data_IF_878384366864
#
_entry.id   IF_878384366864
#
_cell.length_a   1.000
_cell.length_b   1.000
_cell.length_c   1.000
_cell.angle_alpha   90.00
_cell.angle_beta   90.00
_cell.angle_gamma   90.00
#
_symmetry.space_group_name_H-M   'P 1'
#
loop_
_entity.id
_entity.type
_entity.pdbx_description
1 polymer ?
#
# COMPACT_ATOMS: atom_id res chain seq x y z
N UNK A 1 -0.36 -28.57 -6.49
CA UNK A 1 0.14 -26.57 -6.68
C UNK A 1 -0.42 -26.32 -4.91
N UNK A 2 0.41 -25.63 -4.47
CA UNK A 2 0.50 -25.20 -2.88
C UNK A 2 0.48 -23.52 -3.19
N UNK A 3 -0.41 -23.18 -3.99
CA UNK A 3 -1.62 -22.08 -3.76
C UNK A 3 -2.25 -21.98 -2.86
N UNK A 4 -2.63 -20.44 -2.27
CA UNK A 4 -3.61 -20.51 -1.18
C UNK A 4 -4.62 -19.29 -1.62
N UNK A 5 -4.53 -18.73 -2.26
CA UNK A 5 -5.61 -17.71 -2.74
C UNK A 5 -5.26 -17.54 -4.00
N UNK A 6 -6.54 -16.89 -4.85
CA UNK A 6 -6.81 -17.05 -6.09
C UNK A 6 -7.07 -15.06 -5.87
N UNK A 7 -6.68 -14.72 -7.28
CA UNK A 7 -6.78 -13.14 -7.40
C UNK A 7 -7.20 -12.91 -8.59
N UNK A 8 -8.63 -13.29 -9.01
CA UNK A 8 -8.81 -13.92 -10.62
C UNK A 8 -9.84 -12.19 -11.01
N UNK A 9 -9.33 -11.10 -11.98
CA UNK A 9 -9.99 -10.28 -12.89
C UNK A 9 -10.84 -10.42 -13.93
N UNK A 10 -12.26 -10.02 -14.04
CA UNK A 10 -13.19 -10.33 -15.40
C UNK A 10 -13.73 -9.07 -15.39
N UNK A 11 -13.82 -8.99 -16.70
CA UNK A 11 -14.12 -7.48 -17.52
C UNK A 11 -15.18 -7.83 -18.34
N UNK A 12 -16.37 -8.55 -17.68
CA UNK A 12 -17.74 -8.93 -18.46
C UNK A 12 -18.00 -7.23 -19.99
N UNK A 13 -19.29 -7.48 -20.40
CA UNK A 13 -19.58 -6.33 -21.08
C UNK A 13 -20.13 -5.21 -20.23
N UNK A 14 -20.68 -5.49 -18.95
CA UNK A 14 -20.95 -4.99 -17.39
C UNK A 14 -19.56 -4.00 -16.55
N UNK A 15 -19.50 -4.08 -15.57
CA UNK A 15 -18.66 -3.36 -14.55
C UNK A 15 -17.47 -4.65 -14.36
N UNK A 16 -16.17 -4.34 -14.54
CA UNK A 16 -15.26 -4.75 -14.35
C UNK A 16 -15.12 -6.16 -12.81
N UNK A 17 -14.87 -7.00 -12.18
CA UNK A 17 -15.00 -6.94 -10.97
C UNK A 17 -13.85 -8.14 -10.71
N UNK A 18 -13.31 -7.67 -9.41
CA UNK A 18 -12.33 -8.55 -8.88
C UNK A 18 -12.70 -9.56 -8.03
N UNK A 19 -12.15 -11.20 -8.14
CA UNK A 19 -12.76 -11.97 -7.37
C UNK A 19 -11.48 -12.58 -6.68
N UNK A 20 -11.41 -12.56 -5.32
CA UNK A 20 -10.25 -13.03 -4.22
C UNK A 20 -10.87 -14.44 -3.60
N UNK A 21 -10.12 -15.48 -4.03
CA UNK A 21 -10.94 -16.91 -3.00
C UNK A 21 -10.00 -17.56 -3.12
N UNK A 22 -10.07 -18.50 -1.75
CA UNK A 22 -9.18 -18.77 -0.84
C UNK A 22 -9.36 -20.49 -1.17
N UNK A 23 -8.18 -21.06 -1.55
CA UNK A 23 -8.56 -22.67 -1.58
C UNK A 23 -8.23 -23.56 -0.09
N UNK A 24 -8.45 -24.85 -0.62
CA UNK A 24 -9.38 -25.83 -1.71
C UNK A 24 -10.56 -25.36 -1.29
N UNK A 25 -11.70 -24.86 0.23
CA UNK A 25 -12.67 -25.05 0.41
C UNK A 25 -13.34 -23.34 0.30
N UNK A 26 -12.67 -22.24 -0.06
CA UNK A 26 -13.67 -20.94 0.00
C UNK A 26 -13.02 -20.02 1.26
N UNK A 27 -13.81 -19.15 1.41
CA UNK A 27 -14.92 -18.48 0.68
C UNK A 27 -14.37 -17.62 -0.40
N UNK A 28 -15.17 -16.80 -1.65
CA UNK A 28 -14.68 -16.14 -2.69
C UNK A 28 -15.85 -14.77 -2.07
N UNK A 29 -15.30 -13.87 -2.54
CA UNK A 29 -15.26 -12.63 -2.60
C UNK A 29 -15.18 -12.11 -3.55
N UNK A 30 -16.20 -11.43 -3.93
CA UNK A 30 -16.47 -10.48 -5.10
C UNK A 30 -16.57 -8.98 -5.11
N UNK A 31 -15.75 -8.54 -5.69
CA UNK A 31 -15.56 -6.98 -5.70
C UNK A 31 -15.77 -6.61 -7.32
N UNK A 32 -16.61 -5.03 -7.12
CA UNK A 32 -16.97 -4.09 -8.32
C UNK A 32 -15.82 -3.42 -8.14
N UNK A 33 -15.05 -3.11 -9.25
CA UNK A 33 -13.85 -1.99 -9.36
C UNK A 33 -15.18 -1.07 -10.65
N UNK A 34 -14.91 0.11 -9.40
CA UNK A 34 -15.89 1.44 -9.49
C UNK A 34 -14.45 2.00 -10.50
N UNK A 35 -13.53 2.68 -9.86
CA UNK A 35 -12.43 3.59 -10.43
C UNK A 35 -11.35 2.35 -10.28
N UNK A 36 -10.39 2.57 -11.49
CA UNK A 36 -9.10 2.30 -11.32
C UNK A 36 -7.68 3.07 -11.75
N UNK A 37 -6.39 3.39 -11.21
CA UNK A 37 -5.62 3.73 -12.49
C UNK A 37 -4.63 3.15 -12.12
N UNK A 38 -3.55 3.12 -13.34
CA UNK A 38 -2.61 1.88 -13.57
C UNK A 38 -1.53 2.93 -12.69
N UNK A 39 -0.45 2.23 -12.58
CA UNK A 39 0.28 2.11 -11.72
C UNK A 39 1.40 3.52 -12.66
N UNK A 40 1.74 2.98 -13.86
CA UNK A 40 2.36 4.19 -14.99
C UNK A 40 1.69 5.15 -15.04
N UNK A 41 0.33 5.26 -15.26
CA UNK A 41 -0.22 6.83 -14.81
C UNK A 41 -0.10 7.38 -13.29
N UNK A 42 -0.20 6.66 -12.23
CA UNK A 42 0.44 7.26 -10.57
C UNK A 42 2.19 8.07 -11.26
N UNK A 43 2.76 6.87 -11.57
CA UNK A 43 3.89 6.88 -11.75
C UNK A 43 4.09 8.67 -12.82
N UNK A 44 3.41 8.42 -13.82
CA UNK A 44 3.42 9.91 -14.71
C UNK A 44 3.15 11.75 -13.84
N UNK A 45 2.29 11.14 -13.03
CA UNK A 45 1.47 12.75 -12.39
C UNK A 45 2.13 12.67 -11.46
N UNK A 46 3.23 11.86 -11.00
CA UNK A 46 4.08 12.16 -9.87
C UNK A 46 5.71 13.21 -10.07
N UNK A 47 5.76 14.03 -9.34
CA UNK A 47 7.18 15.02 -9.85
C UNK A 47 8.42 14.73 -9.81
N UNK A 48 8.31 13.36 -9.16
CA UNK A 48 9.93 12.36 -8.97
C UNK A 48 9.06 11.07 -8.49
N UNK A 49 8.90 10.39 -9.36
CA UNK A 49 8.61 8.94 -9.59
C UNK A 49 9.76 7.89 -9.00
N UNK A 50 9.44 7.18 -8.41
CA UNK A 50 10.40 6.20 -7.88
C UNK A 50 10.40 4.69 -7.55
N UNK A 51 10.61 3.69 -8.16
CA UNK A 51 9.78 2.43 -8.02
C UNK A 51 11.62 1.68 -8.05
N UNK A 52 12.21 1.44 -7.44
CA UNK A 52 13.13 0.29 -7.09
C UNK A 52 12.49 -1.10 -7.07
N UNK A 53 13.14 -1.88 -8.36
CA UNK A 53 12.40 -3.01 -8.63
C UNK A 53 12.26 -4.28 -7.66
N UNK A 54 14.13 -4.13 -6.75
CA UNK A 54 14.04 -4.37 -5.42
C UNK A 54 13.11 -4.43 -4.33
N UNK A 55 11.90 -3.46 -4.45
CA UNK A 55 10.75 -3.19 -3.18
C UNK A 55 10.08 -4.24 -3.65
N UNK A 56 9.60 -4.88 -4.55
CA UNK A 56 9.03 -5.79 -5.30
C UNK A 56 9.58 -7.55 -4.42
N UNK A 57 10.90 -7.49 -3.97
CA UNK A 57 11.15 -8.58 -3.71
C UNK A 57 10.55 -9.46 -1.72
N UNK A 58 10.47 -8.27 -1.37
CA UNK A 58 9.47 -8.31 -0.06
C UNK A 58 8.46 -8.31 -0.12
N UNK A 59 7.56 -8.85 0.94
CA UNK A 59 6.31 -8.81 1.18
C UNK A 59 5.89 -7.35 1.72
N UNK A 60 4.50 -7.06 1.02
CA UNK A 60 4.44 -5.33 1.91
C UNK A 60 3.33 -6.15 3.29
N UNK A 61 3.49 -4.88 3.75
CA UNK A 61 2.77 -4.59 5.12
C UNK A 61 1.29 -4.26 4.50
N UNK A 62 -0.08 -4.58 5.35
CA UNK A 62 -1.08 -4.35 5.14
C UNK A 62 -1.66 -3.62 6.44
N UNK A 63 -2.19 -2.09 5.96
CA UNK A 63 -2.94 -1.36 6.92
C UNK A 63 -4.67 -1.72 6.16
N UNK A 64 -5.25 -2.13 7.32
CA UNK A 64 -6.91 -2.05 7.16
C UNK A 64 -6.79 -1.19 8.28
N UNK A 65 -7.92 0.19 7.96
CA UNK A 65 -9.02 1.27 8.23
C UNK A 65 -10.26 1.17 7.82
N UNK A 66 -11.23 1.48 8.53
CA UNK A 66 -12.66 1.52 9.05
C UNK A 66 -13.49 0.09 8.86
N UNK A 67 -12.19 -1.04 8.62
CA UNK A 67 -13.41 -2.25 8.80
C UNK A 67 -14.05 -2.50 10.26
N UNK A 68 -13.27 -2.18 11.63
CA UNK A 68 -13.56 -2.34 12.66
C UNK A 68 -15.27 -2.26 13.24
N UNK A 69 -15.87 -1.07 12.27
CA UNK A 69 -17.11 -0.54 12.47
C UNK A 69 -18.42 -1.39 11.92
N UNK A 70 -17.82 -2.80 10.95
CA UNK A 70 -18.38 -3.21 9.83
C UNK A 70 -18.89 -4.48 10.38
N UNK A 71 -20.13 -4.74 9.48
CA UNK A 71 -20.84 -6.46 9.62
C UNK A 71 -20.09 -7.36 9.28
N UNK A 72 -20.35 -9.02 9.84
CA UNK A 72 -19.58 -9.74 9.61
C UNK A 72 -18.91 -10.17 8.32
N UNK A 73 -19.96 -9.82 7.37
CA UNK A 73 -18.81 -9.56 5.63
C UNK A 73 -17.78 -9.01 6.11
N UNK A 74 -17.77 -7.63 6.48
CA UNK A 74 -16.79 -6.65 6.70
C UNK A 74 -15.38 -7.82 7.50
N UNK A 75 -15.85 -8.10 8.38
CA UNK A 75 -14.67 -8.66 9.30
C UNK A 75 -14.46 -10.31 8.23
N UNK A 76 -14.88 -10.94 7.78
CA UNK A 76 -14.50 -11.68 6.40
C UNK A 76 -13.85 -11.12 5.33
N UNK A 77 -14.10 -10.68 5.04
CA UNK A 77 -13.06 -9.35 3.83
C UNK A 77 -11.52 -9.24 4.93
N UNK A 78 -11.64 -8.59 5.73
CA UNK A 78 -10.64 -8.29 6.61
C UNK A 78 -9.71 -9.60 7.20
N UNK A 79 -10.31 -10.84 7.26
CA UNK A 79 -9.50 -12.16 7.66
C UNK A 79 -9.08 -12.48 6.60
N UNK A 80 -9.61 -12.55 5.42
CA UNK A 80 -8.81 -12.60 3.88
C UNK A 80 -8.06 -12.37 3.51
N UNK A 81 -7.82 -10.64 3.83
CA UNK A 81 -7.14 -9.96 3.03
C UNK A 81 -5.69 -9.95 4.14
N UNK A 82 -5.72 -10.49 5.23
CA UNK A 82 -4.32 -10.84 6.60
C UNK A 82 -3.99 -11.83 5.92
N UNK A 83 -4.80 -12.68 5.50
CA UNK A 83 -4.30 -13.95 4.86
C UNK A 83 -3.32 -14.31 3.78
N UNK A 84 -3.76 -13.00 3.01
CA UNK A 84 -3.18 -13.28 1.56
C UNK A 84 -1.76 -12.84 1.85
N UNK A 85 -1.63 -12.07 3.12
CA UNK A 85 -0.05 -11.60 2.90
C UNK A 85 0.45 -13.09 4.21
N UNK A 86 1.86 -12.84 4.36
CA UNK A 86 2.31 -13.38 5.54
C UNK A 86 2.17 -12.54 6.55
N UNK A 87 2.25 -13.29 7.73
CA UNK A 87 1.57 -12.76 9.18
C UNK A 87 2.87 -12.15 9.85
N UNK A 88 2.93 -11.26 10.74
CA UNK A 88 3.98 -10.36 10.71
C UNK A 88 4.35 -10.17 12.18
N UNK A 89 5.34 -10.78 13.24
CA UNK A 89 5.42 -10.84 14.27
C UNK A 89 5.89 -9.95 14.74
N UNK A 90 6.30 -8.81 15.72
CA UNK A 90 6.73 -7.63 15.69
C UNK A 90 8.12 -8.00 16.30
N UNK A 91 8.17 -9.11 16.86
CA UNK A 91 9.53 -9.46 17.36
C UNK A 91 10.56 -9.79 16.62
N UNK A 92 9.72 -10.65 15.96
CA UNK A 92 11.11 -11.07 14.56
C UNK A 92 11.39 -10.63 13.44
N UNK A 93 10.19 -9.69 13.16
CA UNK A 93 10.34 -9.36 11.50
C UNK A 93 11.72 -7.71 11.46
N UNK A 94 11.94 -8.42 10.38
CA UNK A 94 12.89 -6.94 10.13
C UNK A 94 12.35 -6.04 9.23
N UNK A 95 13.13 -4.99 10.12
CA UNK A 95 12.51 -3.72 9.72
C UNK A 95 13.22 -2.99 8.02
N UNK A 96 14.37 -3.59 7.48
CA UNK A 96 14.86 -3.64 6.23
C UNK A 96 14.26 -4.19 4.90
N UNK A 97 13.36 -5.16 5.40
CA UNK A 97 12.32 -5.86 4.88
C UNK A 97 10.97 -5.04 4.39
N UNK A 98 10.46 -4.30 5.32
CA UNK A 98 9.35 -3.48 5.89
C UNK A 98 9.37 -2.44 4.86
N UNK A 99 9.32 -2.54 3.46
CA UNK A 99 9.58 -1.52 2.52
C UNK A 99 8.26 -1.02 1.94
N UNK A 100 7.17 -1.53 1.74
CA UNK A 100 5.88 -1.54 0.99
C UNK A 100 4.79 -1.90 1.76
N UNK A 101 3.89 -1.21 1.75
CA UNK A 101 2.43 -1.04 2.49
C UNK A 101 1.33 -0.81 1.70
N UNK A 102 0.79 -1.84 1.65
CA UNK A 102 -0.81 -1.65 1.24
C UNK A 102 -1.72 -1.56 2.01
N UNK A 103 -2.31 -0.17 1.99
CA UNK A 103 -3.41 0.47 2.45
C UNK A 103 -5.08 -0.23 1.82
N UNK A 104 -5.74 -0.44 2.62
CA UNK A 104 -7.50 -0.80 2.49
C UNK A 104 -8.03 0.18 3.56
N UNK A 105 -8.64 1.13 2.73
CA UNK A 105 -9.63 2.25 3.79
C UNK A 105 -10.49 2.20 3.38
N UNK A 106 -11.88 1.32 4.19
CA UNK A 106 -13.42 1.51 3.79
C UNK A 106 -13.86 2.58 4.71
N UNK A 107 -14.82 3.12 3.73
CA UNK A 107 -15.78 3.95 4.30
C UNK A 107 -17.06 3.86 4.15
N UNK A 108 -18.05 3.59 5.72
CA UNK A 108 -18.74 3.51 5.93
C UNK A 108 -20.21 4.17 4.93
N UNK A 109 -20.57 5.39 5.14
CA UNK A 109 -20.96 6.12 4.44
C UNK A 109 -20.95 5.91 2.62
N UNK A 110 -20.20 5.75 2.14
CA UNK A 110 -20.23 5.24 0.60
C UNK A 110 -19.92 3.82 0.34
N UNK A 111 -19.39 2.85 1.66
CA UNK A 111 -19.55 1.62 1.19
C UNK A 111 -18.35 1.19 0.43
N UNK A 112 -17.62 2.25 0.03
CA UNK A 112 -16.49 2.13 -0.50
C UNK A 112 -14.81 1.38 0.18
N UNK A 113 -14.46 1.02 -0.86
CA UNK A 113 -12.71 0.18 -0.56
C UNK A 113 -11.98 0.92 -0.96
N UNK A 114 -11.40 2.11 -0.66
CA UNK A 114 -9.74 2.51 -1.30
C UNK A 114 -8.43 1.39 -0.93
N UNK A 115 -8.17 0.68 -2.60
CA UNK A 115 -7.42 -0.04 -2.28
C UNK A 115 -6.03 1.28 -2.63
N UNK A 116 -4.86 1.38 -2.03
CA UNK A 116 -3.63 2.20 -2.06
C UNK A 116 -2.89 1.36 -1.87
N UNK A 117 -1.34 1.77 -2.59
CA UNK A 117 -0.20 0.84 -2.61
C UNK A 117 0.95 1.96 -2.46
N UNK A 118 1.90 1.58 -1.43
CA UNK A 118 3.05 2.93 -0.81
C UNK A 118 4.41 2.06 -0.87
N UNK A 119 5.02 3.31 -1.13
CA UNK A 119 6.32 2.67 -0.95
C UNK A 119 6.67 3.35 0.42
N UNK A 120 7.44 2.86 1.38
CA UNK A 120 8.50 3.34 2.73
C UNK A 120 9.51 4.20 2.38
N UNK A 121 9.33 5.45 2.63
CA UNK A 121 11.04 5.95 2.49
C UNK A 121 11.37 6.85 4.06
N UNK A 122 12.26 6.58 4.52
CA UNK A 122 12.83 6.89 5.75
C UNK A 122 13.64 8.30 5.22
N UNK A 123 13.44 9.22 6.02
CA UNK A 123 14.02 10.46 5.96
C UNK A 123 14.90 10.75 7.40
N UNK A 124 16.22 11.05 7.42
CA UNK A 124 16.72 11.58 8.87
C UNK A 124 16.40 12.67 9.07
N UNK A 125 16.04 13.12 10.72
CA UNK A 125 15.81 13.96 11.10
C UNK A 125 17.10 14.81 11.38
N UNK A 126 17.71 16.39 12.01
CA UNK A 126 19.13 16.84 12.23
C UNK A 126 19.77 16.74 11.02
N UNK A 127 19.13 16.37 9.95
CA UNK A 127 20.76 16.15 8.66
C UNK A 127 20.32 17.06 7.47
N UNK A 128 21.11 18.02 7.12
CA UNK A 128 20.83 19.29 6.03
C UNK A 128 20.40 17.90 4.50
N UNK A 129 19.83 18.86 4.19
CA UNK A 129 19.80 18.40 2.85
C UNK A 129 20.96 17.55 1.78
N UNK A 130 21.83 18.83 1.77
CA UNK A 130 23.12 18.91 0.91
C UNK A 130 23.94 17.45 1.76
N UNK A 131 23.90 17.06 2.93
CA UNK A 131 24.90 16.16 3.75
C UNK A 131 23.65 14.92 3.32
N UNK A 132 22.83 14.47 3.33
CA UNK A 132 21.98 13.79 2.32
C UNK A 132 21.86 13.43 1.38
N UNK A 133 22.11 14.60 0.17
CA UNK A 133 22.21 14.08 -0.97
C UNK A 133 23.85 13.60 -1.26
N UNK A 134 25.01 13.86 -0.78
CA UNK A 134 25.88 13.33 -0.48
C UNK A 134 26.24 12.24 -0.01
N UNK A 135 25.38 11.76 0.86
CA UNK A 135 26.14 10.14 1.42
C UNK A 135 25.22 9.23 0.99
N UNK A 136 24.11 9.42 0.30
CA UNK A 136 22.61 9.12 -0.04
C UNK A 136 23.02 8.31 -1.72
N UNK A 137 23.41 9.69 -2.45
CA UNK A 137 23.21 9.73 -3.66
C UNK A 137 25.00 9.84 -4.32
N UNK A 138 25.42 10.08 -3.72
CA UNK A 138 26.69 10.65 -3.55
C UNK A 138 27.10 11.48 -5.05
N UNK A 139 26.23 12.68 -4.76
CA UNK A 139 25.87 14.10 -5.39
C UNK A 139 27.46 14.92 -4.97
N UNK A 140 27.91 15.04 -5.08
CA UNK A 140 28.92 16.13 -4.79
C UNK A 140 28.53 17.59 -4.61
N UNK A 141 28.55 18.09 -3.74
CA UNK A 141 28.16 19.52 -3.37
C UNK A 141 28.96 20.76 -4.13
N UNK A 142 28.41 21.84 -4.44
CA UNK A 142 29.61 22.55 -5.06
C UNK A 142 29.83 23.18 -3.39
N UNK A 143 31.52 23.52 -4.04
CA UNK A 143 32.16 23.62 -2.90
C UNK A 143 33.18 24.59 -3.54
N UNK A 144 32.97 25.33 -4.15
CA UNK A 144 33.40 26.71 -4.64
C UNK A 144 33.43 27.88 -3.89
N UNK A 145 32.31 27.98 -3.34
CA UNK A 145 31.83 28.94 -2.35
C UNK A 145 31.74 28.83 -0.72
N UNK A 146 32.49 27.69 -0.08
CA UNK A 146 32.47 27.28 1.11
C UNK A 146 34.01 27.44 1.41
N UNK A 147 34.74 27.62 2.56
CA UNK A 147 35.75 28.36 2.75
C UNK A 147 36.52 27.10 3.67
N UNK A 148 35.56 26.29 4.87
CA UNK A 148 35.81 25.22 5.65
C UNK A 148 34.72 24.18 5.93
N UNK A 149 35.09 22.86 6.15
CA UNK A 149 34.23 21.72 5.89
C UNK A 149 32.83 22.34 7.33
N UNK A 150 33.41 23.21 8.08
CA UNK A 150 32.82 23.52 9.05
C UNK A 150 31.51 24.22 8.52
N UNK A 151 31.70 25.28 7.83
CA UNK A 151 30.72 25.82 6.48
C UNK A 151 29.89 25.17 5.98
N UNK A 152 30.29 24.04 5.82
CA UNK A 152 29.26 23.04 4.64
C UNK A 152 28.35 22.12 5.54
N UNK A 153 28.30 22.09 6.95
CA UNK A 153 27.61 21.99 7.95
C UNK A 153 26.85 22.50 8.68
N UNK A 154 27.56 24.05 9.28
CA UNK A 154 26.81 25.07 9.69
C UNK A 154 26.14 25.70 8.94
N UNK A 155 26.14 26.50 7.95
CA UNK A 155 25.58 26.90 7.24
C UNK A 155 24.45 26.52 6.23
N UNK A 156 24.03 25.73 6.41
CA UNK A 156 22.57 24.87 6.34
C UNK A 156 21.50 25.93 6.36
N UNK A 157 21.39 27.06 6.81
CA UNK A 157 20.25 27.84 6.89
C UNK A 157 19.92 28.78 5.49
N UNK A 158 20.49 28.76 4.63
CA UNK A 158 20.42 29.37 3.22
C UNK A 158 19.62 28.99 2.52
N UNK A 159 19.23 27.75 2.20
CA UNK A 159 18.63 27.44 0.64
C UNK A 159 17.48 26.76 1.32
N UNK A 160 16.01 27.02 0.77
CA UNK A 160 14.58 27.29 0.39
C UNK A 160 13.84 26.04 1.54
N UNK A 161 14.71 26.01 2.99
CA UNK A 161 13.37 24.92 3.76
C UNK A 161 12.05 24.93 3.95
N UNK A 162 11.55 25.04 2.67
CA UNK A 162 9.85 25.16 2.60
C UNK A 162 9.62 24.06 2.06
N UNK A 163 10.14 22.82 3.16
CA UNK A 163 8.89 21.90 3.33
C UNK A 163 9.22 21.79 5.34
N UNK A 164 8.10 22.44 5.92
CA UNK A 164 7.97 22.15 7.19
C UNK A 164 8.04 20.66 7.77
N UNK A 165 8.46 19.67 7.59
CA UNK A 165 8.49 18.10 8.14
C UNK A 165 7.79 18.37 9.41
N UNK A 166 6.29 17.99 8.80
CA UNK A 166 5.34 17.98 9.96
C UNK A 166 6.14 16.77 11.53
N UNK A 167 5.99 17.45 12.57
CA UNK A 167 6.59 16.96 13.47
C UNK A 167 5.69 15.86 13.98
N UNK A 168 4.62 15.56 13.13
CA UNK A 168 3.90 14.31 13.58
C UNK A 168 4.30 12.92 12.71
N UNK A 169 4.95 12.80 12.10
CA UNK A 169 5.50 11.88 11.23
C UNK A 169 6.94 11.41 11.84
N UNK A 170 7.34 10.91 12.95
CA UNK A 170 8.65 10.90 13.78
C UNK A 170 8.53 9.95 14.22
N UNK A 171 9.59 9.52 13.45
CA UNK A 171 9.65 7.82 14.46
C UNK A 171 11.45 7.79 15.11
N UNK A 172 11.43 7.36 16.20
CA UNK A 172 12.30 6.76 16.72
C UNK A 172 13.06 5.62 16.28
N UNK A 173 14.11 5.31 15.44
CA UNK A 173 14.37 3.97 14.95
C UNK A 173 15.42 2.66 16.19
N UNK A 174 14.47 1.53 16.13
CA UNK A 174 15.24 0.83 17.31
C UNK A 174 16.46 0.44 16.35
N UNK A 175 16.34 -0.11 15.31
CA UNK A 175 17.86 -0.76 14.78
C UNK A 175 18.75 0.25 13.51
N UNK A 176 19.81 0.23 12.87
CA UNK A 176 20.47 0.73 11.86
C UNK A 176 19.56 0.39 10.45
N UNK A 177 19.59 1.14 9.80
CA UNK A 177 18.88 1.14 8.58
C UNK A 177 19.04 2.17 7.19
N UNK A 178 20.79 1.38 6.92
CA UNK A 178 21.35 1.73 6.24
C UNK A 178 22.26 3.01 6.83
N UNK A 179 23.22 3.98 6.09
CA UNK A 179 24.34 4.44 6.67
C UNK A 179 23.72 5.50 7.06
N UNK A 180 22.61 6.66 6.92
CA UNK A 180 22.46 7.51 7.33
C UNK A 180 21.34 7.74 8.65
N UNK A 181 20.42 6.75 8.36
CA UNK A 181 19.70 6.06 9.26
C UNK A 181 19.87 5.51 10.83
N UNK A 182 20.47 5.89 11.76
CA UNK A 182 20.94 5.21 12.70
C UNK A 182 20.13 4.87 13.83
N UNK A 183 20.02 3.83 14.70
CA UNK A 183 19.49 3.31 16.00
C UNK A 183 19.58 4.35 16.91
N UNK A 184 18.54 4.53 17.55
CA UNK A 184 18.26 6.00 18.18
C UNK A 184 17.57 7.08 17.52
N UNK A 185 17.95 7.27 16.26
CA UNK A 185 18.03 8.52 15.68
C UNK A 185 16.50 9.14 15.13
N UNK A 186 15.95 10.53 15.44
CA UNK A 186 15.06 10.38 15.16
C UNK A 186 14.75 10.01 13.19
N UNK A 187 13.60 9.69 12.80
CA UNK A 187 13.37 9.76 11.10
C UNK A 187 12.09 9.83 11.13
N UNK A 188 11.60 10.40 10.33
CA UNK A 188 10.00 11.15 9.24
C UNK A 188 10.29 10.01 8.31
N UNK A 189 9.30 9.29 8.72
CA UNK A 189 8.57 7.97 7.63
C UNK A 189 7.97 9.17 6.61
N UNK A 190 8.36 8.73 5.42
CA UNK A 190 7.49 9.44 4.25
C UNK A 190 7.09 8.49 3.14
N UNK A 191 5.74 8.20 2.73
CA UNK A 191 4.95 7.48 1.87
C UNK A 191 5.34 8.02 0.47
N UNK A 192 5.67 7.25 -0.25
CA UNK A 192 5.47 7.75 -1.82
C UNK A 192 4.80 6.64 -2.51
N UNK A 193 3.32 6.80 -2.74
CA UNK A 193 2.88 5.89 -3.61
C UNK A 193 3.13 4.99 -4.87
N UNK A 194 3.10 4.13 -5.03
CA UNK A 194 3.17 3.35 -6.30
C UNK A 194 2.49 2.66 -7.20
N UNK A 195 1.30 2.45 -6.45
CA UNK A 195 0.20 2.16 -7.61
C UNK A 195 -0.05 0.36 -7.70
N UNK A 196 -0.99 0.11 -8.28
CA UNK A 196 -2.34 0.70 -8.38
C UNK A 196 -2.94 1.39 -7.59
N UNK A 197 -4.21 2.51 -7.96
CA UNK A 197 -5.39 3.02 -7.37
C UNK A 197 -6.41 1.83 -7.95
N UNK A 198 -7.17 1.41 -6.69
CA UNK A 198 -8.37 0.82 -7.07
C UNK A 198 -9.57 1.18 -5.52
N UNK A 199 -10.79 1.63 -6.59
CA UNK A 199 -11.91 1.93 -5.82
C UNK A 199 -12.75 0.58 -5.57
N UNK A 200 -13.12 -0.12 -4.85
CA UNK A 200 -13.62 -1.28 -4.59
C UNK A 200 -14.86 -1.45 -3.87
N UNK A 201 -15.81 -1.83 -4.19
CA UNK A 201 -17.12 -2.15 -3.67
C UNK A 201 -17.50 -3.63 -3.46
N UNK A 202 -17.48 -3.96 -2.39
CA UNK A 202 -18.14 -5.51 -1.89
C UNK A 202 -19.39 -5.78 -2.29
N UNK A 203 -19.61 -6.92 -3.36
CA UNK A 203 -21.06 -6.87 -3.97
C UNK A 203 -21.59 -8.45 -3.78
N UNK A 204 -20.69 -9.52 -3.52
CA UNK A 204 -21.46 -10.83 -2.77
C UNK A 204 -19.96 -11.52 -2.05
N UNK A 205 -20.30 -12.34 -1.59
CA UNK A 205 -19.36 -13.37 -0.51
C UNK A 205 -20.23 -14.96 -1.11
N UNK A 206 -19.32 -15.72 -1.57
CA UNK A 206 -19.93 -17.24 -2.09
C UNK A 206 -18.99 -18.04 -0.72
N UNK A 207 -19.19 -19.08 -0.25
CA UNK A 207 -19.28 -20.10 0.16
C UNK A 207 -18.87 -21.17 -0.88
N UNK A 208 -17.01 -21.98 -0.63
CA UNK A 208 -16.94 -22.06 -1.39
C UNK A 208 -15.62 -21.57 -2.14
N UNK A 209 -15.02 -22.39 -3.75
CA UNK A 209 -14.46 -21.60 -4.85
C UNK A 209 -15.25 -21.62 -6.01
N UNK A 210 -15.60 -20.02 -6.02
CA UNK A 210 -16.93 -19.48 -7.07
C UNK A 210 -18.00 -20.66 -7.44
N UNK A 211 -17.80 -21.47 -6.40
CA UNK A 211 -19.58 -22.70 -6.46
C UNK A 211 -19.85 -22.80 -5.01
N UNK A 212 -20.54 -21.69 -4.51
CA UNK A 212 -21.37 -22.20 -3.56
C UNK A 212 -22.50 -21.34 -2.94
N UNK A 213 -22.91 -21.24 -1.59
CA UNK A 213 -24.40 -20.27 -0.89
C UNK A 213 -23.58 -19.08 -1.09
N UNK A 214 -24.40 -18.03 -1.11
CA UNK A 214 -24.60 -16.62 -1.28
C UNK A 214 -24.30 -15.95 0.47
N UNK A 215 -23.48 -15.66 0.94
CA UNK A 215 -23.87 -15.65 2.05
C UNK A 215 -24.39 -13.78 2.45
N UNK A 216 -23.91 -13.25 1.61
CA UNK A 216 -23.98 -12.18 1.11
C UNK A 216 -24.18 -11.53 0.05
N UNK A 217 -25.09 -10.48 -0.25
CA UNK A 217 -25.26 -9.92 -1.37
C UNK A 217 -25.62 -8.45 -1.35
N UNK A 218 -24.88 -7.37 -1.78
CA UNK A 218 -25.36 -6.06 -1.05
C UNK A 218 -26.73 -5.87 -2.37
N UNK A 219 -26.71 -6.24 -3.86
CA UNK A 219 -27.90 -6.09 -4.40
C UNK A 219 -28.94 -7.08 -4.04
N UNK A 220 -29.24 -7.73 -3.22
CA UNK A 220 -30.26 -8.49 -3.21
C UNK A 220 -30.15 -9.96 -4.05
N UNK A 221 -31.06 -11.09 -3.89
CA UNK A 221 -31.05 -12.24 -4.74
C UNK A 221 -31.58 -11.93 -6.14
N UNK A 222 -32.53 -10.75 -6.31
CA UNK A 222 -32.72 -10.28 -7.42
C UNK A 222 -32.18 -10.02 -8.77
N UNK A 223 -30.92 -9.52 -8.22
CA UNK A 223 -29.69 -8.99 -9.77
C UNK A 223 -28.37 -10.02 -9.55
N UNK A 224 -28.69 -10.82 -8.40
CA UNK A 224 -27.61 -11.82 -9.08
C UNK A 224 -27.41 -13.20 -9.63
N UNK A 225 -28.93 -13.35 -10.30
CA UNK A 225 -29.61 -13.74 -10.95
C UNK A 225 -28.94 -13.40 -12.47
N UNK A 226 -29.54 -12.51 -12.32
CA UNK A 226 -29.68 -11.87 -14.08
C UNK A 226 -27.82 -11.37 -14.06
N UNK A 227 -27.04 -11.08 -12.70
CA UNK A 227 -25.84 -11.24 -13.59
C UNK A 227 -25.10 -12.51 -13.74
N UNK A 228 -25.75 -13.80 -13.31
CA UNK A 228 -25.05 -14.80 -13.52
C UNK A 228 -25.73 -15.12 -15.18
N UNK A 229 -27.01 -15.28 -15.47
CA UNK A 229 -27.02 -15.43 -17.09
C UNK A 229 -26.41 -14.59 -18.26
N UNK A 230 -26.12 -13.52 -17.55
CA UNK A 230 -24.96 -13.13 -18.72
C UNK A 230 -23.47 -13.62 -18.28
N UNK A 231 -22.66 -13.73 -17.54
CA UNK A 231 -21.28 -14.96 -17.92
C UNK A 231 -21.88 -15.96 -18.15
N UNK A 232 -23.01 -16.74 -18.00
CA UNK A 232 -23.07 -17.91 -18.71
C UNK A 232 -23.55 -18.01 -20.13
N UNK A 233 -23.75 -16.98 -20.55
CA UNK A 233 -23.92 -16.80 -22.41
C UNK A 233 -23.09 -16.75 -23.41
N UNK A 234 -21.78 -16.43 -22.76
CA UNK A 234 -20.42 -16.37 -23.56
C UNK A 234 -19.55 -17.92 -23.44
#
# INVERSE_FOLDING_TARGET
MGVTHFLMISNPKSIPHLRVARTPQGPTITFEIHEYALAADIARSQARPSCPKELFSNSPLIVLSGFGSGGQHLKLTTIMFQNIFPAIDINTVKLSSCRRIVLLNYNNETKLIDFRHYSIRLQPIGVSRRIRKFVQKHEVPDLRNLQDVSDFVTKAGYGSESEADEESATVSLASDLGRVNRASTKSAVRLQEIGPRMTLRLVKIEEGLCSGAVIFSEFGKEADDAHQEEDHED
#
